data_IF_157379705922
#
_entry.id   IF_157379705922
#
_cell.length_a   1.000
_cell.length_b   1.000
_cell.length_c   1.000
_cell.angle_alpha   90.00
_cell.angle_beta   90.00
_cell.angle_gamma   90.00
#
_symmetry.space_group_name_H-M   'P 1'
#
loop_
_entity.id
_entity.type
_entity.pdbx_description
1 polymer ?
#
# COMPACT_ATOMS: atom_id res chain seq x y z
N UNK A 1 0.92 -6.67 -7.91
CA UNK A 1 1.11 -6.66 -6.23
C UNK A 1 -0.25 -7.81 -5.63
N UNK A 2 -0.33 -7.81 -4.75
CA UNK A 2 -1.62 -8.69 -3.86
C UNK A 2 -2.69 -7.70 -3.81
N UNK A 3 -3.85 -8.59 -3.53
CA UNK A 3 -4.98 -8.32 -3.11
C UNK A 3 -4.77 -7.61 -1.87
N UNK A 4 -5.27 -6.36 -1.98
CA UNK A 4 -4.86 -5.20 -0.46
C UNK A 4 -3.23 -5.25 0.06
N UNK A 5 -2.43 -5.20 -0.97
CA UNK A 5 -1.25 -4.65 -0.65
C UNK A 5 -0.72 -2.93 -0.88
N UNK A 6 -1.50 -2.36 -1.98
CA UNK A 6 -1.74 -0.98 -1.73
C UNK A 6 -1.72 -0.18 -0.18
N UNK A 7 -3.48 -0.07 0.26
CA UNK A 7 -3.91 0.00 1.33
C UNK A 7 -2.53 -0.53 2.45
N UNK A 8 -2.07 -2.01 3.09
CA UNK A 8 -1.04 -1.86 3.86
C UNK A 8 0.45 -1.41 3.51
N UNK A 9 0.73 -0.47 2.21
CA UNK A 9 1.73 -0.09 2.02
C UNK A 9 1.47 1.67 2.59
N UNK A 10 0.42 2.03 1.92
CA UNK A 10 -0.14 3.17 2.49
C UNK A 10 -0.46 3.56 4.18
N UNK A 11 -0.53 2.61 4.66
CA UNK A 11 -0.66 2.60 6.07
C UNK A 11 0.33 2.69 6.94
N UNK A 12 1.66 1.74 6.15
CA UNK A 12 2.99 2.26 6.82
C UNK A 12 3.92 3.16 6.43
N UNK A 13 3.69 3.77 5.62
CA UNK A 13 3.78 5.10 5.02
C UNK A 13 3.00 6.23 5.98
N UNK A 14 1.62 6.01 6.18
CA UNK A 14 1.06 7.43 6.93
C UNK A 14 1.99 7.04 8.42
N UNK A 15 2.12 5.72 9.24
CA UNK A 15 2.30 5.22 10.02
C UNK A 15 3.96 6.48 10.73
N UNK A 16 4.75 5.46 9.08
CA UNK A 16 5.82 6.03 9.78
C UNK A 16 6.13 8.00 9.63
N UNK A 17 5.26 8.61 8.49
CA UNK A 17 5.29 9.57 8.52
C UNK A 17 4.84 10.59 9.91
N UNK A 18 3.52 10.26 10.29
CA UNK A 18 2.84 10.37 11.36
C UNK A 18 3.82 10.34 13.05
N UNK A 19 4.14 8.61 13.69
CA UNK A 19 4.70 8.53 14.35
C UNK A 19 6.29 8.64 14.58
N UNK A 20 6.84 8.89 13.09
CA UNK A 20 8.28 8.62 13.29
C UNK A 20 9.15 9.71 12.62
N UNK A 21 8.39 10.43 12.14
CA UNK A 21 8.41 11.95 11.75
C UNK A 21 7.49 13.37 11.73
N UNK A 22 6.67 13.04 13.01
CA UNK A 22 6.16 13.82 13.47
C UNK A 22 4.98 14.66 13.22
N UNK A 23 4.73 14.15 11.50
CA UNK A 23 3.64 14.41 11.01
C UNK A 23 2.86 14.91 11.32
N UNK A 24 1.62 15.87 11.57
CA UNK A 24 0.32 15.73 11.58
C UNK A 24 -0.10 14.90 10.69
N UNK A 25 -1.16 13.67 10.89
CA UNK A 25 -2.06 12.89 10.36
C UNK A 25 -3.37 13.48 9.38
N UNK A 26 -3.82 14.95 10.09
CA UNK A 26 -4.27 15.98 9.85
C UNK A 26 -3.89 16.58 7.90
N UNK A 27 -2.71 16.42 7.82
CA UNK A 27 -1.76 16.68 7.27
C UNK A 27 -1.43 15.94 5.38
N UNK A 28 -1.64 14.64 6.00
CA UNK A 28 -1.49 13.49 4.93
C UNK A 28 -2.69 13.02 4.15
N UNK A 29 -2.39 13.33 3.06
CA UNK A 29 -3.99 12.32 2.23
C UNK A 29 -3.13 11.34 1.71
N UNK A 30 -3.31 10.38 1.65
CA UNK A 30 -3.15 8.67 1.08
C UNK A 30 -3.59 8.68 -0.14
N UNK A 31 -3.90 8.82 -1.71
CA UNK A 31 -4.05 8.55 -2.96
C UNK A 31 -3.75 7.14 -3.50
N UNK A 32 -4.86 6.17 -3.68
CA UNK A 32 -4.52 5.27 -4.61
C UNK A 32 -3.70 5.32 -6.00
N UNK A 33 -2.90 5.21 -6.32
CA UNK A 33 -2.33 5.70 -8.09
C UNK A 33 -2.71 4.44 -9.09
N UNK A 34 -3.15 3.77 -8.20
CA UNK A 34 -3.21 2.76 -9.48
C UNK A 34 -2.64 1.81 -9.36
N UNK A 35 -1.79 1.12 -10.75
CA UNK A 35 -1.17 -0.22 -10.92
C UNK A 35 0.10 0.11 -11.81
N UNK A 36 1.24 -0.16 -11.40
CA UNK A 36 2.80 -0.36 -11.92
C UNK A 36 3.27 -1.69 -11.90
N UNK A 37 4.46 -1.77 -12.49
CA UNK A 37 4.60 -3.14 -12.87
C UNK A 37 5.53 -3.18 -11.06
N UNK A 38 5.91 -2.27 -10.29
CA UNK A 38 6.42 -2.49 -8.78
C UNK A 38 5.68 -1.69 -8.50
N UNK A 39 5.76 -1.73 -7.01
CA UNK A 39 5.31 -1.50 -5.71
C UNK A 39 6.16 0.00 -5.72
N UNK A 40 5.20 0.71 -5.70
CA UNK A 40 6.29 2.80 -5.67
C UNK A 40 5.24 3.59 -4.71
N UNK A 41 5.69 4.66 -4.00
CA UNK A 41 5.58 5.62 -3.41
C UNK A 41 5.76 7.14 -4.25
N UNK A 42 5.10 7.59 -4.44
CA UNK A 42 4.93 9.24 -4.56
C UNK A 42 4.77 10.04 -3.51
N UNK A 43 5.63 11.16 -3.16
CA UNK A 43 5.06 12.06 -2.26
C UNK A 43 5.11 13.17 -3.01
N UNK A 44 4.78 13.96 -2.85
CA UNK A 44 4.13 15.18 -2.98
C UNK A 44 4.09 16.18 -1.81
N UNK A 45 4.69 17.43 -1.87
CA UNK A 45 3.85 18.77 -0.95
C UNK A 45 3.10 19.90 -2.14
N UNK A 46 2.01 20.08 -1.34
CA UNK A 46 1.01 20.77 -2.22
C UNK A 46 0.24 21.64 -1.43
N UNK A 47 0.50 22.91 -1.36
CA UNK A 47 -0.02 24.23 -0.53
C UNK A 47 -1.46 23.66 -0.44
N UNK A 48 -1.85 24.09 0.92
CA UNK A 48 -3.59 24.14 1.50
C UNK A 48 -4.40 24.42 0.13
N UNK A 49 -5.24 23.58 0.03
CA UNK A 49 -6.45 24.09 -1.05
C UNK A 49 -6.12 23.94 -2.22
N UNK A 50 -4.67 23.47 -2.82
CA UNK A 50 -4.34 23.43 -4.06
C UNK A 50 -4.74 21.58 -4.19
N UNK A 51 -5.39 21.73 -5.82
CA UNK A 51 -5.85 20.10 -6.00
C UNK A 51 -4.66 19.37 -5.95
N UNK A 52 -4.73 18.24 -5.64
CA UNK A 52 -4.24 17.10 -5.33
C UNK A 52 -3.89 16.39 -6.58
N UNK A 53 -1.79 15.90 -6.34
CA UNK A 53 -1.69 14.83 -8.11
C UNK A 53 -2.38 14.22 -8.37
N UNK A 54 -2.90 14.15 -9.96
CA UNK A 54 -3.50 12.78 -10.40
C UNK A 54 -2.43 11.77 -10.36
N UNK A 55 -2.78 10.40 -10.34
CA UNK A 55 -1.78 9.03 -10.43
C UNK A 55 -1.86 9.06 -12.02
N UNK A 56 -0.69 8.63 -12.07
CA UNK A 56 -0.08 8.57 -13.48
C UNK A 56 0.61 6.60 -13.15
N UNK A 57 -0.73 5.67 -13.39
CA UNK A 57 -0.22 4.56 -13.34
C UNK A 57 -0.04 3.94 -14.93
N UNK A 58 1.26 2.95 -14.91
CA UNK A 58 1.49 2.53 -15.81
C UNK A 58 0.86 1.43 -16.53
N UNK A 59 0.24 0.61 -15.69
CA UNK A 59 -0.42 -0.38 -16.08
C UNK A 59 -2.17 -0.31 -16.05
N UNK A 60 -2.65 -1.01 -16.94
CA UNK A 60 -4.15 -1.36 -16.30
C UNK A 60 -4.50 -2.38 -15.45
N UNK A 61 -5.73 -2.04 -14.86
CA UNK A 61 -6.31 -3.24 -14.22
C UNK A 61 -6.17 -4.76 -14.23
N UNK A 62 -6.58 -4.65 -16.13
CA UNK A 62 -6.48 -6.12 -16.82
C UNK A 62 -5.20 -6.47 -16.28
N UNK A 63 -3.75 -6.21 -16.70
CA UNK A 63 -3.06 -6.24 -17.02
C UNK A 63 -2.11 -6.75 -15.68
N UNK A 64 -2.36 -6.19 -14.61
CA UNK A 64 -2.15 -6.22 -13.38
C UNK A 64 -2.27 -7.10 -12.28
N UNK A 65 -3.15 -8.07 -13.14
CA UNK A 65 -4.16 -9.59 -12.31
C UNK A 65 -3.28 -9.80 -11.04
N UNK A 66 -3.42 -9.83 -9.97
CA UNK A 66 -2.99 -9.85 -9.02
C UNK A 66 -2.41 -11.45 -8.35
N UNK A 67 -1.51 -12.05 -8.64
CA UNK A 67 -1.53 -13.12 -8.38
C UNK A 67 -2.11 -13.86 -7.24
N UNK A 68 -2.88 -15.00 -7.25
CA UNK A 68 -3.76 -15.17 -6.81
C UNK A 68 -2.99 -15.79 -5.49
N UNK A 69 -3.20 -15.55 -4.26
CA UNK A 69 -3.37 -15.31 -2.95
C UNK A 69 -2.86 -17.35 -2.71
N UNK A 70 -1.80 -17.81 -2.66
CA UNK A 70 -1.51 -19.25 -2.23
C UNK A 70 -1.79 -19.61 -0.72
N UNK A 71 -2.94 -20.27 -0.96
CA UNK A 71 -3.42 -20.54 0.83
C UNK A 71 -2.49 -20.85 1.34
N UNK A 72 -2.61 -20.48 2.32
CA UNK A 72 -1.51 -20.62 3.34
C UNK A 72 -1.57 -22.28 3.73
N UNK A 73 -0.35 -22.76 3.82
CA UNK A 73 0.42 -24.18 4.34
C UNK A 73 -0.50 -24.10 5.63
N UNK A 74 -1.77 -25.23 5.85
CA UNK A 74 -2.30 -25.47 7.22
C UNK A 74 -1.13 -25.75 7.63
N UNK A 75 -1.41 -25.64 9.90
CA UNK A 75 0.13 -25.88 10.36
C UNK A 75 -0.07 -27.27 10.64
N UNK A 76 0.77 -28.06 10.10
CA UNK A 76 0.88 -29.53 10.63
C UNK A 76 0.65 -29.68 12.10
N UNK A 77 -0.66 -30.63 12.57
CA UNK A 77 -0.65 -31.33 13.99
C UNK A 77 0.11 -31.89 14.38
N UNK A 78 1.59 -31.69 14.54
CA UNK A 78 2.71 -32.08 14.86
C UNK A 78 3.87 -31.50 15.86
N UNK A 79 3.44 -31.43 16.99
CA UNK A 79 3.99 -32.55 18.15
C UNK A 79 3.34 -32.17 19.21
N UNK A 80 2.23 -32.80 19.27
CA UNK A 80 1.98 -33.06 21.24
C UNK A 80 2.03 -34.43 21.39
N UNK A 81 3.22 -34.66 21.34
CA UNK A 81 3.65 -36.05 21.89
C UNK A 81 4.96 -36.43 23.13
N UNK A 82 4.34 -36.04 24.49
CA UNK A 82 4.89 -36.81 25.74
C UNK A 82 5.33 -35.75 26.65
#
# INVERSE_FOLDING_TARGET
SRVGQADRLGARALDYLTKTRGIDSQRVVIVNGGYRETDFYEFWIVPQGAEPPQPSPSLSPSEAQPAAEKPARRPSRRARRR
#
